data_IF_556390941216
#
_entry.id   IF_556390941216
#
_cell.length_a   1.000
_cell.length_b   1.000
_cell.length_c   1.000
_cell.angle_alpha   90.00
_cell.angle_beta   90.00
_cell.angle_gamma   90.00
#
_symmetry.space_group_name_H-M   'P 1'
#
loop_
_entity.id
_entity.type
_entity.pdbx_description
1 polymer ?
#
# COMPACT_ATOMS: atom_id res chain seq x y z
N UNK A 1 -2.69 -11.80 7.12
CA UNK A 1 -2.70 -11.12 6.17
C UNK A 1 -2.12 -9.94 6.43
N UNK A 2 -0.95 -9.09 6.05
CA UNK A 2 -0.40 -7.76 6.23
C UNK A 2 -1.49 -6.37 6.56
N UNK A 3 -0.92 -6.04 7.88
CA UNK A 3 -1.58 -4.96 8.05
C UNK A 3 -1.50 -3.60 7.85
N UNK A 4 -2.42 -2.68 6.80
CA UNK A 4 -2.00 -1.66 5.91
C UNK A 4 -2.78 -0.56 6.61
N UNK A 5 -1.91 0.68 6.58
CA UNK A 5 -2.27 1.95 7.48
C UNK A 5 -1.89 3.13 5.99
N UNK A 6 -3.14 3.53 5.33
CA UNK A 6 -2.76 4.62 4.54
C UNK A 6 -3.11 6.05 4.93
N UNK A 7 -2.35 6.59 5.01
CA UNK A 7 -1.89 8.20 5.88
C UNK A 7 -1.83 9.43 5.11
N UNK A 8 -1.77 10.77 5.37
CA UNK A 8 -1.95 12.21 4.36
C UNK A 8 -1.78 12.78 6.00
N UNK A 9 -0.48 13.48 5.48
CA UNK A 9 -0.65 15.07 6.60
C UNK A 9 -0.66 14.52 8.38
N UNK A 10 -0.48 13.43 8.56
CA UNK A 10 -0.23 13.00 10.06
C UNK A 10 -1.35 12.20 10.60
N UNK A 11 -2.19 11.96 9.37
CA UNK A 11 -3.78 11.29 9.79
C UNK A 11 -3.94 10.30 9.13
N UNK A 12 -3.98 9.66 9.84
CA UNK A 12 -4.69 8.04 9.24
C UNK A 12 -5.86 8.00 8.33
N UNK A 13 -5.64 7.66 7.23
CA UNK A 13 -7.45 8.01 6.08
C UNK A 13 -8.26 6.65 6.22
N UNK A 14 -7.10 5.75 6.29
CA UNK A 14 -8.15 4.12 6.17
C UNK A 14 -6.91 3.18 6.69
N UNK A 15 -7.19 2.26 7.21
CA UNK A 15 -6.76 1.23 7.93
C UNK A 15 -7.15 -0.13 7.63
N UNK A 16 -6.20 -0.72 7.22
CA UNK A 16 -7.15 -2.78 6.57
C UNK A 16 -6.04 -3.68 6.34
N UNK A 17 -6.60 -4.56 5.49
CA UNK A 17 -5.82 -5.93 6.01
C UNK A 17 -5.57 -6.18 4.31
N UNK A 18 -4.40 -6.94 3.54
CA UNK A 18 -4.69 -7.40 2.69
C UNK A 18 -3.21 -8.64 2.36
N UNK A 19 -4.03 -9.38 1.30
CA UNK A 19 -3.04 -10.73 0.97
C UNK A 19 -1.85 -10.00 0.19
N UNK A 20 -1.64 -9.06 -0.08
CA UNK A 20 -0.92 -8.76 -0.75
C UNK A 20 -0.97 -7.03 -0.95
N UNK A 21 0.15 -6.07 -0.97
CA UNK A 21 0.48 -5.20 -1.71
C UNK A 21 0.88 -4.60 -2.80
N UNK A 22 0.40 -4.17 -3.84
CA UNK A 22 1.38 -3.33 -4.67
C UNK A 22 1.70 -2.40 -5.18
N UNK A 23 2.76 -1.75 -5.03
CA UNK A 23 2.94 -0.43 -5.35
C UNK A 23 4.30 -0.07 -6.48
N UNK A 24 4.24 1.06 -7.05
CA UNK A 24 5.54 1.58 -7.63
C UNK A 24 5.94 2.17 -6.92
N UNK A 25 7.82 1.83 -6.58
CA UNK A 25 8.31 1.88 -5.95
C UNK A 25 9.36 2.34 -7.25
N UNK A 26 10.64 3.78 -6.57
CA UNK A 26 11.45 4.40 -7.40
C UNK A 26 12.27 3.40 -8.55
N UNK A 27 12.75 2.51 -8.13
CA UNK A 27 13.63 1.13 -8.60
C UNK A 27 12.67 0.16 -9.23
N UNK A 28 11.68 0.28 -9.40
CA UNK A 28 10.61 -0.76 -9.92
C UNK A 28 9.20 -0.98 -9.04
N UNK A 29 8.26 -1.93 -9.69
CA UNK A 29 6.92 -2.30 -8.80
C UNK A 29 7.53 -2.96 -7.73
N UNK A 30 7.16 -3.19 -6.67
CA UNK A 30 7.29 -3.69 -5.41
C UNK A 30 5.38 -4.67 -5.09
N UNK A 31 5.54 -5.85 -4.64
CA UNK A 31 4.89 -6.65 -4.50
C UNK A 31 4.93 -7.35 -2.80
N UNK A 32 4.18 -6.54 -2.24
CA UNK A 32 4.74 -6.78 -0.31
C UNK A 32 3.54 -8.22 0.18
N UNK A 33 4.26 -9.31 0.82
CA UNK A 33 3.54 -9.86 1.93
C UNK A 33 3.93 -10.20 3.10
N UNK A 34 2.89 -10.80 4.07
CA UNK A 34 3.19 -11.11 5.27
C UNK A 34 4.37 -11.92 5.62
N UNK A 35 5.77 -10.98 6.34
CA UNK A 35 6.91 -11.51 6.88
C UNK A 35 7.90 -10.88 5.67
N UNK A 36 7.40 -9.95 5.01
CA UNK A 36 9.16 -9.37 4.07
C UNK A 36 9.60 -8.46 5.35
N UNK A 37 11.10 -8.80 4.78
CA UNK A 37 11.91 -8.13 5.58
C UNK A 37 11.48 -6.29 5.66
N UNK A 38 12.10 -5.91 6.89
CA UNK A 38 11.64 -4.23 6.88
C UNK A 38 12.47 -3.29 5.57
N UNK A 39 11.58 -2.59 5.06
CA UNK A 39 12.25 -1.84 4.24
C UNK A 39 11.80 -0.37 4.37
N UNK A 40 12.36 0.47 3.79
CA UNK A 40 11.88 1.78 3.41
C UNK A 40 11.83 2.18 2.09
N UNK A 41 10.90 2.11 1.50
CA UNK A 41 10.65 2.22 0.25
C UNK A 41 10.04 3.53 -0.70
N UNK A 42 10.95 3.86 -1.64
CA UNK A 42 10.82 5.52 -2.25
C UNK A 42 9.91 4.96 -3.09
N UNK A 43 8.43 5.59 -3.24
CA UNK A 43 7.38 5.59 -4.26
C UNK A 43 7.40 7.14 -5.10
N UNK A 44 7.25 6.19 -6.49
CA UNK A 44 6.95 7.00 -7.47
C UNK A 44 5.03 7.71 -7.47
N UNK A 45 4.99 8.58 -8.16
CA UNK A 45 3.96 9.07 -7.72
C UNK A 45 2.56 7.84 -8.86
N UNK A 46 1.48 7.31 -8.39
CA UNK A 46 0.91 6.42 -8.72
C UNK A 46 -0.10 5.56 -7.83
N UNK A 47 -0.63 4.67 -8.47
CA UNK A 47 -1.40 3.84 -7.90
C UNK A 47 -0.67 2.61 -6.98
N UNK A 48 -1.53 2.64 -5.39
CA UNK A 48 -0.99 1.49 -4.39
C UNK A 48 -2.41 0.72 -4.98
N UNK A 49 -2.11 -0.65 -4.52
CA UNK A 49 -3.10 -1.77 -4.86
C UNK A 49 -3.46 -2.36 -3.45
N UNK A 50 -3.92 -2.35 -2.98
CA UNK A 50 -4.55 -3.55 -1.81
C UNK A 50 -5.49 -4.44 -2.21
N UNK A 51 -4.59 -6.07 -1.81
CA UNK A 51 -5.31 -7.21 -3.00
C UNK A 51 -6.08 -8.30 -1.67
N UNK A 52 -7.01 -8.73 -1.73
CA UNK A 52 -7.55 -9.56 -0.99
C UNK A 52 -8.01 -10.63 -2.04
N UNK A 53 -8.75 -11.49 -1.22
CA UNK A 53 -8.89 -13.33 -2.47
C UNK A 53 -10.26 -12.32 -3.11
N UNK A 54 -11.41 -11.43 -2.56
CA UNK A 54 -12.36 -10.93 -3.08
C UNK A 54 -12.17 -9.58 -3.96
N UNK A 55 -11.45 -8.41 -2.78
CA UNK A 55 -11.30 -7.00 -4.02
C UNK A 55 -9.77 -7.11 -4.41
N UNK A 56 -9.52 -5.91 -5.03
CA UNK A 56 -8.44 -5.24 -5.00
C UNK A 56 -9.09 -3.75 -4.58
N UNK A 57 -8.63 -2.81 -3.73
CA UNK A 57 -8.63 -1.59 -3.12
C UNK A 57 -7.40 -0.92 -4.16
N UNK A 58 -7.93 0.07 -4.73
CA UNK A 58 -6.75 1.17 -5.11
C UNK A 58 -6.62 2.52 -4.59
N UNK A 59 -5.62 3.24 -4.19
CA UNK A 59 -5.10 4.24 -3.57
C UNK A 59 -4.49 4.73 -4.01
N UNK A 60 -4.01 5.93 -4.45
CA UNK A 60 -2.95 6.87 -5.47
C UNK A 60 -2.23 7.59 -4.26
N UNK A 61 -1.04 7.22 -4.58
CA UNK A 61 0.29 8.22 -3.69
C UNK A 61 0.64 9.26 -5.29
N UNK A 62 1.27 10.38 -4.22
CA UNK A 62 1.78 11.52 -5.13
C UNK A 62 3.64 11.07 -4.99
N UNK A 63 3.85 9.73 -3.98
CA UNK A 63 5.26 9.74 -3.83
C UNK A 63 5.49 9.83 -2.62
N UNK A 64 6.74 9.44 -1.68
CA UNK A 64 6.83 9.82 -0.10
C UNK A 64 7.30 8.43 -0.03
N UNK A 65 7.39 8.29 1.13
CA UNK A 65 8.33 6.93 1.70
C UNK A 65 7.33 6.06 2.13
N UNK A 66 7.04 4.50 1.70
CA UNK A 66 6.42 3.52 2.02
C UNK A 66 7.24 2.81 3.27
N UNK A 67 6.99 2.89 4.25
CA UNK A 67 7.38 1.98 5.50
C UNK A 67 6.91 0.96 5.48
N UNK A 68 7.95 -0.50 5.37
CA UNK A 68 7.34 -1.53 5.55
C UNK A 68 8.19 -2.87 6.53
N UNK A 69 7.25 -3.48 7.35
CA UNK A 69 7.37 -3.74 8.16
C UNK A 69 7.27 -5.24 7.80
N UNK A 70 7.07 -6.65 8.73
CA UNK A 70 6.86 -7.93 8.66
C UNK A 70 6.07 -8.19 8.54
N UNK A 71 4.73 -7.16 9.40
CA UNK A 71 3.34 -7.83 9.58
C UNK A 71 2.26 -6.13 9.30
N UNK A 72 3.29 -5.15 8.75
CA UNK A 72 2.53 -4.01 8.49
C UNK A 72 3.21 -2.90 7.65
N UNK A 73 2.41 -2.34 6.97
CA UNK A 73 3.28 -1.46 5.88
C UNK A 73 1.97 0.03 6.71
N UNK A 74 2.82 1.05 6.20
CA UNK A 74 2.45 2.83 6.33
C UNK A 74 2.96 3.24 4.79
N UNK A 75 1.74 3.80 4.10
CA UNK A 75 2.05 4.13 3.17
C UNK A 75 1.36 5.36 3.11
N UNK A 76 1.89 6.61 2.17
CA UNK A 76 1.61 7.98 2.04
C UNK A 76 0.59 8.02 0.96
N UNK A 77 -0.90 8.64 1.26
CA UNK A 77 -1.43 8.24 -0.47
C UNK A 77 -2.23 10.06 -0.68
N UNK A 78 -2.35 9.99 -1.17
CA UNK A 78 -3.22 11.28 -2.10
C UNK A 78 -4.99 10.76 -1.66
N UNK A 79 -5.60 11.64 -1.46
CA UNK A 79 -7.31 10.74 -1.26
C UNK A 79 -7.95 10.64 -2.12
N UNK A 80 -7.57 9.29 -3.03
CA UNK A 80 -8.22 8.88 -3.94
C UNK A 80 -8.88 7.12 -3.41
N UNK A 81 -9.54 6.71 -3.44
CA UNK A 81 -9.93 5.14 -3.67
C UNK A 81 -11.04 4.77 -3.90
N UNK A 82 -10.65 3.43 -4.96
CA UNK A 82 -11.30 2.96 -5.59
C UNK A 82 -11.36 1.25 -5.13
N UNK A 83 -12.91 0.68 -5.00
CA UNK A 83 -12.33 -0.60 -4.56
C UNK A 83 -13.25 -1.42 -5.95
N UNK A 84 -12.40 -2.34 -6.64
CA UNK A 84 -12.48 -3.26 -7.50
C UNK A 84 -12.76 -4.80 -7.31
N UNK A 85 -13.68 -5.73 -7.97
CA UNK A 85 -13.70 -6.69 -7.53
C UNK A 85 -12.58 -7.74 -8.11
N UNK A 86 -11.95 -8.63 -7.31
CA UNK A 86 -11.40 -9.54 -8.28
C UNK A 86 -11.72 -10.61 -8.65
N UNK A 87 -11.45 -10.99 -9.76
CA UNK A 87 -12.22 -12.56 -10.58
C UNK A 87 -10.84 -13.41 -11.21
#
# INVERSE_FOLDING_TARGET
MINISFISQEKTLFEGQAEMVVMDGKEGQLGIVKGHSPLLAILKPGPVRMITSDTEEVFFTEGGFAEVQPDSITIPVSYTHLTLPTT
#
